data_IF_485838230867
#
_entry.id   IF_485838230867
#
_cell.length_a   1.000
_cell.length_b   1.000
_cell.length_c   1.000
_cell.angle_alpha   90.00
_cell.angle_beta   90.00
_cell.angle_gamma   90.00
#
_symmetry.space_group_name_H-M   'P 1'
#
loop_
_entity.id
_entity.type
_entity.pdbx_description
1 polymer ?
#
# COMPACT_ATOMS: atom_id res chain seq x y z
N UNK A 1 -3.50 -6.21 -39.63
CA UNK A 1 -3.10 -7.63 -38.29
C UNK A 1 -4.04 -6.94 -37.53
N UNK A 2 -4.99 -8.19 -37.35
CA UNK A 2 -6.30 -8.03 -36.30
C UNK A 2 -5.65 -7.89 -34.98
N UNK A 3 -5.80 -6.43 -33.87
CA UNK A 3 -5.17 -6.75 -32.79
C UNK A 3 -6.26 -7.89 -32.00
N UNK A 4 -5.37 -8.82 -31.51
CA UNK A 4 -5.98 -9.61 -30.43
C UNK A 4 -7.05 -9.26 -29.22
N UNK A 5 -8.10 -8.90 -29.13
CA UNK A 5 -9.05 -8.66 -28.14
C UNK A 5 -8.41 -9.16 -26.76
N UNK A 6 -8.04 -8.59 -25.52
CA UNK A 6 -7.34 -8.82 -24.75
C UNK A 6 -8.76 -9.38 -23.35
N UNK A 7 -8.66 -10.58 -23.32
CA UNK A 7 -9.42 -11.04 -22.54
C UNK A 7 -9.88 -10.05 -21.47
N UNK A 8 -11.22 -10.14 -21.15
CA UNK A 8 -11.45 -9.35 -20.11
C UNK A 8 -11.09 -9.97 -19.09
N UNK A 9 -10.07 -9.38 -17.57
CA UNK A 9 -9.94 -9.92 -16.84
C UNK A 9 -11.15 -10.26 -15.95
N UNK A 10 -11.17 -11.26 -14.91
CA UNK A 10 -12.73 -11.29 -14.26
C UNK A 10 -12.70 -10.47 -13.39
N UNK A 11 -13.73 -9.50 -13.12
CA UNK A 11 -13.32 -8.61 -11.88
C UNK A 11 -13.52 -9.36 -10.43
N UNK A 12 -12.46 -9.23 -9.64
CA UNK A 12 -12.16 -9.60 -8.19
C UNK A 12 -13.40 -9.30 -7.24
N UNK A 13 -12.88 -7.87 -7.37
CA UNK A 13 -13.94 -6.87 -6.56
C UNK A 13 -15.25 -6.35 -6.56
N UNK A 14 -15.97 -6.91 -6.34
CA UNK A 14 -17.58 -6.83 -7.05
C UNK A 14 -18.40 -6.01 -5.86
N UNK A 15 -20.17 -5.94 -6.69
CA UNK A 15 -20.91 -5.70 -5.26
C UNK A 15 -20.97 -6.30 -4.42
N UNK A 16 -20.71 -8.02 -4.62
CA UNK A 16 -20.99 -8.26 -3.49
C UNK A 16 -20.37 -8.78 -2.49
N UNK A 17 -18.81 -8.39 -3.14
CA UNK A 17 -17.36 -8.03 -1.79
C UNK A 17 -18.07 -6.74 -0.81
N UNK A 18 -18.63 -5.68 -1.52
CA UNK A 18 -18.91 -4.38 -1.16
C UNK A 18 -19.67 -5.02 0.42
N UNK A 19 -21.07 -5.72 -0.24
CA UNK A 19 -22.41 -6.21 0.53
C UNK A 19 -21.51 -7.21 1.50
N UNK A 20 -20.61 -8.02 1.44
CA UNK A 20 -19.96 -8.64 2.57
C UNK A 20 -19.64 -7.74 3.41
N UNK A 21 -18.73 -6.74 3.35
CA UNK A 21 -18.05 -5.68 4.10
C UNK A 21 -18.80 -5.08 4.61
N UNK A 22 -20.08 -4.82 4.67
CA UNK A 22 -20.71 -3.91 5.12
C UNK A 22 -21.45 -4.81 6.51
N UNK A 23 -22.04 -6.15 6.20
CA UNK A 23 -22.60 -7.59 6.62
C UNK A 23 -21.39 -7.67 7.65
N UNK A 24 -20.17 -7.81 7.25
CA UNK A 24 -19.19 -8.24 8.45
C UNK A 24 -18.98 -7.13 9.30
N UNK A 25 -19.09 -5.34 8.91
CA UNK A 25 -18.86 -4.40 10.11
C UNK A 25 -20.28 -4.41 10.56
N UNK A 26 -21.43 -4.83 10.46
CA UNK A 26 -22.78 -5.17 11.52
C UNK A 26 -22.70 -6.21 12.07
N UNK A 27 -22.09 -7.33 12.13
CA UNK A 27 -21.98 -8.50 12.83
C UNK A 27 -21.46 -8.39 13.81
N UNK A 28 -21.60 -8.35 15.13
CA UNK A 28 -20.55 -8.75 16.48
C UNK A 28 -20.42 -9.99 16.66
N UNK A 29 -20.94 -11.02 15.94
CA UNK A 29 -20.03 -12.36 16.61
C UNK A 29 -19.02 -12.47 15.07
N UNK A 30 -17.51 -13.27 16.20
CA UNK A 30 -16.35 -13.22 15.82
C UNK A 30 -16.42 -14.39 14.87
N UNK A 31 -17.19 -15.58 15.26
CA UNK A 31 -17.00 -16.76 14.42
C UNK A 31 -18.02 -16.89 12.90
N UNK A 32 -18.93 -15.83 13.14
CA UNK A 32 -19.34 -15.47 12.04
C UNK A 32 -18.71 -14.93 10.92
N UNK A 33 -18.20 -13.75 11.54
CA UNK A 33 -17.31 -12.17 10.83
C UNK A 33 -15.87 -12.88 9.78
N UNK A 34 -15.52 -14.16 10.46
CA UNK A 34 -14.37 -15.01 10.28
C UNK A 34 -14.73 -15.55 8.88
N UNK A 35 -16.16 -16.30 8.68
CA UNK A 35 -17.00 -17.04 8.18
C UNK A 35 -16.86 -16.00 6.75
N UNK A 36 -17.55 -15.28 6.94
CA UNK A 36 -17.81 -13.77 5.73
C UNK A 36 -16.54 -13.43 5.60
N UNK A 37 -15.92 -13.15 5.86
CA UNK A 37 -14.06 -12.73 5.32
C UNK A 37 -13.81 -13.69 4.72
N UNK A 38 -13.53 -14.84 5.07
CA UNK A 38 -12.99 -16.40 3.98
C UNK A 38 -13.65 -16.61 3.00
N UNK A 39 -14.96 -16.43 3.17
CA UNK A 39 -15.74 -16.79 1.63
C UNK A 39 -16.00 -16.08 1.34
N UNK A 40 -16.23 -14.67 1.67
CA UNK A 40 -16.26 -13.39 0.48
C UNK A 40 -15.32 -12.34 0.21
N UNK A 41 -14.60 -12.02 1.16
CA UNK A 41 -13.84 -11.11 1.16
C UNK A 41 -12.20 -10.88 1.11
N UNK A 42 -11.63 -12.21 1.82
CA UNK A 42 -10.57 -12.71 1.71
C UNK A 42 -9.66 -12.23 0.49
N UNK A 43 -10.22 -13.14 -0.83
CA UNK A 43 -9.79 -13.29 -2.02
C UNK A 43 -9.91 -11.57 -2.73
N UNK A 44 -10.53 -10.93 -2.53
CA UNK A 44 -10.86 -9.87 -2.99
C UNK A 44 -9.52 -8.94 -2.77
N UNK A 45 -9.30 -8.58 -1.43
CA UNK A 45 -8.57 -8.31 -0.85
C UNK A 45 -6.80 -8.39 -1.25
N UNK A 46 -6.85 -10.29 -1.10
CA UNK A 46 -5.72 -10.51 -1.90
C UNK A 46 -5.39 -10.05 -3.18
N UNK A 47 -6.20 -10.21 -4.19
CA UNK A 47 -6.14 -9.83 -5.22
C UNK A 47 -5.67 -8.59 -5.65
N UNK A 48 -6.51 -7.53 -4.85
CA UNK A 48 -6.24 -6.32 -4.45
C UNK A 48 -4.92 -5.70 -4.29
N UNK A 49 -4.36 -6.09 -3.19
CA UNK A 49 -2.57 -6.16 -2.90
C UNK A 49 -1.95 -6.82 -3.73
N UNK A 50 -2.05 -7.65 -4.17
CA UNK A 50 -0.98 -8.38 -5.65
C UNK A 50 -1.14 -7.38 -6.32
N UNK A 51 -2.29 -6.61 -7.05
CA UNK A 51 -2.46 -5.85 -8.40
C UNK A 51 -1.86 -4.60 -8.13
N UNK A 52 -2.00 -3.79 -6.71
CA UNK A 52 -1.22 -2.50 -6.25
C UNK A 52 0.17 -2.86 -5.87
N UNK A 53 0.51 -3.68 -5.46
CA UNK A 53 2.32 -4.42 -5.39
C UNK A 53 2.73 -4.00 -6.84
N UNK A 54 2.31 -5.29 -7.68
CA UNK A 54 2.91 -5.34 -9.02
C UNK A 54 2.64 -3.98 -10.02
N UNK A 55 1.50 -3.65 -9.76
CA UNK A 55 1.41 -2.02 -10.99
C UNK A 55 2.32 -0.76 -10.28
N UNK A 56 2.59 -0.75 -8.98
CA UNK A 56 3.60 0.59 -8.93
C UNK A 56 5.35 -0.29 -8.24
N UNK A 57 5.36 -1.32 -8.78
CA UNK A 57 6.83 -1.73 -8.57
C UNK A 57 7.55 -2.22 -7.10
N UNK A 58 6.52 -1.85 -6.35
CA UNK A 58 7.08 -2.17 -4.68
C UNK A 58 7.91 -2.58 -4.07
N UNK A 59 8.03 -3.89 -5.02
CA UNK A 59 9.10 -4.95 -4.77
C UNK A 59 10.39 -4.81 -5.00
N UNK A 60 10.97 -3.58 -5.66
CA UNK A 60 11.82 -2.83 -5.74
C UNK A 60 12.77 -2.61 -4.76
N UNK A 61 12.19 -2.09 -3.93
CA UNK A 61 12.57 -1.69 -2.23
C UNK A 61 12.69 -2.50 -0.85
N UNK A 62 13.98 -3.28 -1.34
CA UNK A 62 14.59 -3.86 0.13
C UNK A 62 13.17 -4.99 0.32
N UNK A 63 12.49 -5.14 -0.09
CA UNK A 63 10.83 -6.09 0.52
C UNK A 63 11.56 -7.82 0.66
N UNK A 64 11.99 -8.15 1.84
CA UNK A 64 12.56 -9.72 1.73
C UNK A 64 11.78 -10.38 1.30
N UNK A 65 10.44 -10.59 1.47
CA UNK A 65 9.54 -11.50 1.12
C UNK A 65 8.23 -10.66 0.87
N UNK A 66 7.84 -10.60 -0.55
CA UNK A 66 6.58 -10.20 -0.86
C UNK A 66 5.22 -10.47 -0.17
N UNK A 67 5.16 -11.87 -0.10
CA UNK A 67 4.25 -12.50 0.63
C UNK A 67 4.26 -12.27 2.23
N UNK A 68 4.88 -11.92 2.58
CA UNK A 68 4.98 -11.26 3.92
C UNK A 68 4.32 -9.77 4.05
N UNK A 69 5.15 -9.02 2.97
CA UNK A 69 4.45 -7.70 2.98
C UNK A 69 2.88 -7.44 2.22
N UNK A 70 2.27 -8.18 1.72
CA UNK A 70 1.01 -8.44 1.41
C UNK A 70 0.71 -9.04 2.43
N UNK A 71 0.58 -10.08 3.41
CA UNK A 71 -0.34 -10.22 4.60
C UNK A 71 0.06 -9.48 5.40
N UNK A 72 0.86 -7.98 5.68
CA UNK A 72 0.97 -6.97 6.28
C UNK A 72 0.15 -5.74 6.07
N UNK A 73 -0.19 -5.86 5.09
CA UNK A 73 -1.01 -4.61 4.24
C UNK A 73 -2.38 -5.69 4.32
N UNK A 74 -3.01 -6.73 4.17
CA UNK A 74 -4.06 -7.74 4.61
C UNK A 74 -4.63 -7.12 5.71
N UNK A 75 -3.63 -7.32 7.20
CA UNK A 75 -3.82 -6.98 8.01
C UNK A 75 -3.66 -5.98 8.72
N UNK A 76 -3.43 -4.49 7.95
CA UNK A 76 -4.02 -3.65 7.95
C UNK A 76 -5.60 -2.94 7.20
N UNK A 77 -5.65 -3.21 6.05
CA UNK A 77 -7.08 -3.45 5.82
C UNK A 77 -7.71 -4.07 6.79
N UNK A 78 -8.25 -5.08 7.24
CA UNK A 78 -8.83 -5.55 8.27
C UNK A 78 -9.28 -4.59 9.24
N UNK A 79 -8.08 -3.84 10.16
CA UNK A 79 -8.36 -2.39 11.07
C UNK A 79 -8.86 -1.43 10.44
N UNK A 80 -8.76 -1.12 9.32
CA UNK A 80 -9.66 -0.22 8.61
C UNK A 80 -11.36 -0.77 8.17
N UNK A 81 -11.47 -1.67 7.85
CA UNK A 81 -12.34 -2.38 7.28
C UNK A 81 -13.82 -1.99 7.90
N UNK A 82 -13.62 -1.47 9.51
CA UNK A 82 -14.72 -0.80 10.34
C UNK A 82 -15.32 0.72 9.57
N UNK A 83 -14.18 1.58 8.95
CA UNK A 83 -14.47 2.92 8.76
C UNK A 83 -15.08 2.76 7.37
N UNK A 84 -15.09 1.86 6.48
CA UNK A 84 -15.62 2.07 5.23
C UNK A 84 -17.21 1.97 5.73
N UNK A 85 -17.82 3.31 4.72
CA UNK A 85 -19.05 3.40 4.49
C UNK A 85 -19.76 3.99 3.54
N UNK A 86 -20.53 2.98 2.79
CA UNK A 86 -21.16 2.84 1.62
C UNK A 86 -21.98 3.94 1.25
N UNK A 87 -22.34 4.98 2.31
CA UNK A 87 -23.24 6.25 1.86
C UNK A 87 -22.41 7.43 1.67
N UNK A 88 -20.86 7.26 1.67
CA UNK A 88 -20.09 8.19 1.06
C UNK A 88 -19.70 8.40 -0.01
N UNK A 89 -20.40 7.27 -0.87
CA UNK A 89 -20.43 7.58 -2.45
C UNK A 89 -19.37 6.72 -2.60
N UNK A 90 -18.21 6.83 -2.42
CA UNK A 90 -16.99 5.78 -3.07
C UNK A 90 -16.94 4.13 -2.65
N UNK A 91 -16.77 3.82 -3.62
CA UNK A 91 -16.76 2.18 -3.72
C UNK A 91 -15.75 1.95 -3.09
N UNK A 92 -15.86 0.68 -2.44
CA UNK A 92 -15.26 -0.42 -1.65
C UNK A 92 -13.74 -0.21 -2.00
N UNK A 93 -13.49 -1.03 -3.63
CA UNK A 93 -12.18 -1.03 -4.40
C UNK A 93 -11.46 0.06 -4.66
N UNK A 94 -12.46 1.55 -4.82
CA UNK A 94 -11.05 2.50 -5.17
C UNK A 94 -10.78 3.08 -2.98
N UNK A 95 -11.59 2.90 -2.40
CA UNK A 95 -11.27 3.58 -0.61
C UNK A 95 -10.53 2.45 -0.51
N UNK A 96 -10.23 1.14 -0.51
CA UNK A 96 -9.35 -0.06 -0.36
C UNK A 96 -8.08 0.16 -0.95
N UNK A 97 -8.45 0.73 -2.19
CA UNK A 97 -6.65 0.77 -2.88
C UNK A 97 -6.17 1.97 -2.56
N UNK A 98 -6.79 2.98 -2.29
CA UNK A 98 -6.14 4.09 -2.09
C UNK A 98 -5.54 3.86 -0.35
N UNK A 99 -5.84 3.29 0.53
CA UNK A 99 -5.57 2.84 1.81
C UNK A 99 -4.23 1.88 1.43
N UNK A 100 -4.33 0.51 0.40
CA UNK A 100 -2.97 0.54 0.08
C UNK A 100 -1.99 0.79 -0.57
N UNK A 101 -2.42 1.73 -0.92
CA UNK A 101 -1.47 2.72 -2.19
C UNK A 101 -0.48 3.43 -1.01
N UNK A 102 -1.51 4.30 0.19
CA UNK A 102 -0.74 5.21 0.80
C UNK A 102 -0.06 4.07 2.07
N UNK A 103 -0.27 3.30 2.40
CA UNK A 103 0.70 2.12 2.92
C UNK A 103 1.72 1.84 2.54
N UNK A 104 1.62 1.60 1.37
CA UNK A 104 2.81 1.03 0.90
C UNK A 104 3.93 2.29 0.18
N UNK A 105 3.27 3.52 0.08
CA UNK A 105 4.22 4.74 -0.05
C UNK A 105 4.95 4.86 1.32
N UNK A 106 4.50 5.12 2.31
CA UNK A 106 5.12 4.94 3.82
C UNK A 106 5.77 3.92 4.23
N UNK A 107 5.79 2.88 3.87
CA UNK A 107 6.14 1.50 3.97
C UNK A 107 7.74 1.82 3.13
N UNK A 108 7.73 2.14 1.92
CA UNK A 108 8.89 2.44 0.91
C UNK A 108 9.66 3.88 1.71
N UNK A 109 8.90 4.49 2.04
CA UNK A 109 9.69 5.66 2.90
C UNK A 109 10.18 5.40 4.09
N UNK A 110 9.58 4.56 4.64
CA UNK A 110 10.07 4.00 5.96
C UNK A 110 11.88 3.97 5.57
N UNK A 111 11.65 2.68 4.81
CA UNK A 111 12.66 1.59 4.47
C UNK A 111 14.20 2.49 3.90
N UNK A 112 13.66 3.36 2.93
CA UNK A 112 14.44 3.92 2.76
C UNK A 112 15.41 5.06 3.96
N UNK A 113 14.35 5.83 4.19
CA UNK A 113 15.19 6.32 5.28
C UNK A 113 16.15 5.48 6.39
N UNK A 114 15.62 4.46 6.39
CA UNK A 114 16.23 3.40 7.64
C UNK A 114 17.51 2.76 7.00
N UNK A 115 17.72 2.85 5.47
CA UNK A 115 18.95 2.73 4.67
C UNK A 115 19.62 3.73 4.82
N UNK A 116 19.35 4.74 4.22
CA UNK A 116 20.47 6.02 4.64
C UNK A 116 20.82 6.50 5.54
N UNK A 117 20.31 6.12 7.16
CA UNK A 117 20.75 6.34 8.17
C UNK A 117 21.82 5.22 8.56
N UNK A 118 21.95 3.96 7.78
CA UNK A 118 23.05 2.60 8.27
C UNK A 118 24.22 3.00 6.97
N UNK A 119 24.27 3.53 6.37
CA UNK A 119 25.27 4.34 5.50
C UNK A 119 26.66 4.37 6.98
N UNK A 120 27.85 3.47 6.94
CA UNK A 120 28.92 3.19 8.00
C UNK A 120 29.43 4.88 7.49
N UNK A 121 29.86 5.47 8.17
CA UNK A 121 30.70 6.79 8.67
C UNK A 121 31.94 6.56 7.86
N UNK A 122 32.66 5.03 7.92
CA UNK A 122 33.46 5.24 7.33
C UNK A 122 33.86 5.31 5.41
N UNK A 123 32.86 4.94 5.30
CA UNK A 123 32.17 5.48 3.74
C UNK A 123 32.44 7.39 3.93
N UNK A 124 32.14 7.92 4.32
CA UNK A 124 32.21 9.29 4.66
C UNK A 124 32.95 10.08 5.12
N UNK A 125 34.18 9.23 5.32
CA UNK A 125 35.82 9.43 5.54
C UNK A 125 36.28 9.03 4.42
N UNK A 126 36.10 8.52 4.05
CA UNK A 126 37.29 8.05 2.26
C UNK A 126 37.24 8.65 1.42
N UNK A 127 35.33 9.35 1.18
CA UNK A 127 35.43 10.14 -0.33
C UNK A 127 35.11 11.47 0.25
N UNK A 128 35.75 12.63 1.36
CA UNK A 128 35.41 13.63 1.46
C UNK A 128 34.34 14.51 0.68
N UNK A 129 33.15 13.97 1.23
CA UNK A 129 32.30 13.79 0.21
C UNK A 129 31.27 14.91 0.74
N UNK A 130 31.10 15.99 -0.85
CA UNK A 130 31.15 17.03 -1.03
C UNK A 130 29.59 16.52 -1.41
N UNK A 131 29.22 15.02 -2.05
CA UNK A 131 27.91 14.28 -2.57
C UNK A 131 27.30 13.81 -1.76
N UNK A 132 27.30 13.49 -0.42
CA UNK A 132 26.38 13.09 0.98
C UNK A 132 25.68 14.65 1.30
N UNK A 133 26.52 15.69 1.43
CA UNK A 133 25.78 16.73 1.95
C UNK A 133 25.56 17.77 1.08
N UNK A 134 25.44 17.62 -0.48
CA UNK A 134 24.72 18.12 -1.66
C UNK A 134 23.46 17.34 -1.23
N UNK A 135 23.25 16.16 -1.07
CA UNK A 135 22.25 15.37 -0.86
C UNK A 135 20.80 15.19 -0.10
N UNK A 136 21.30 15.72 1.38
CA UNK A 136 21.13 16.68 2.56
C UNK A 136 20.54 17.84 2.31
N UNK A 137 21.21 18.65 1.69
CA UNK A 137 20.48 19.99 1.57
C UNK A 137 19.81 20.25 0.83
N UNK A 138 19.61 19.44 -0.79
CA UNK A 138 19.07 19.27 -1.44
C UNK A 138 17.60 18.56 -1.00
N UNK A 139 17.68 17.95 0.24
CA UNK A 139 16.13 17.48 1.12
C UNK A 139 15.91 18.40 1.71
N UNK A 140 16.65 19.74 2.56
CA UNK A 140 16.11 20.31 3.50
C UNK A 140 15.84 21.95 2.54
N UNK A 141 16.70 21.93 1.63
CA UNK A 141 15.66 23.08 0.85
C UNK A 141 14.84 23.15 0.63
N UNK A 142 13.97 21.98 0.23
CA UNK A 142 12.67 21.84 -0.60
C UNK A 142 11.76 21.67 0.77
N UNK A 143 11.78 22.16 1.70
CA UNK A 143 10.59 22.22 3.06
C UNK A 143 10.99 23.69 3.53
N UNK A 144 11.94 24.43 3.38
CA UNK A 144 11.90 25.69 3.47
C UNK A 144 12.10 26.98 2.87
N UNK A 145 11.35 26.13 1.42
CA UNK A 145 10.85 27.06 0.34
C UNK A 145 9.26 28.18 0.96
N UNK A 146 9.52 28.66 1.72
CA UNK A 146 8.61 30.07 1.83
C UNK A 146 9.81 30.96 1.82
N UNK A 147 9.28 31.74 0.86
CA UNK A 147 9.55 32.96 0.30
C UNK A 147 9.14 34.41 1.18
N UNK A 148 10.83 34.63 1.55
CA UNK A 148 10.30 35.80 1.50
C UNK A 148 10.98 36.91 0.73
N UNK A 149 10.07 37.16 -0.63
CA UNK A 149 10.20 38.40 -1.04
C UNK A 149 8.89 38.92 -2.24
#
# INVERSE_FOLDING_TARGET
MARKRRKKSKNYFTQDTEDAIVLYNNTSDSEIRSKIYEARIHYAFFKLTENIIHTFKFYHTEVNNLEHLQHEIITFLLTKMHLFDPTKGAKAYSYFGTIVKRWLILYNTKNYNKKIKKVPTDHLLKEGSTYVWNNVDNYGKKKNGCNYF
#
